data_IF_637546274638
#
_entry.id   IF_637546274638
#
_cell.length_a   1.000
_cell.length_b   1.000
_cell.length_c   1.000
_cell.angle_alpha   90.00
_cell.angle_beta   90.00
_cell.angle_gamma   90.00
#
_symmetry.space_group_name_H-M   'P 1'
#
loop_
_entity.id
_entity.type
_entity.pdbx_description
1 polymer ?
#
# COMPACT_ATOMS: atom_id res chain seq x y z
N UNK A 1 5.91 -17.34 7.30
CA UNK A 1 4.66 -17.08 7.42
C UNK A 1 4.62 -17.48 6.07
N UNK A 2 4.25 -18.77 5.18
CA UNK A 2 3.75 -18.96 3.97
C UNK A 2 2.91 -17.38 3.18
N UNK A 3 3.96 -17.23 2.10
CA UNK A 3 3.27 -16.07 1.56
C UNK A 3 2.15 -17.02 -0.08
N UNK A 4 1.89 -17.91 0.07
CA UNK A 4 1.15 -18.83 -0.96
C UNK A 4 -0.24 -18.82 0.17
N UNK A 5 -0.51 -18.49 1.37
CA UNK A 5 -1.88 -18.83 2.15
C UNK A 5 -2.49 -17.48 1.87
N UNK A 6 -2.06 -16.18 0.52
CA UNK A 6 -2.73 -15.12 0.55
C UNK A 6 -3.27 -14.85 -0.89
N UNK A 7 -3.60 -16.27 -1.36
CA UNK A 7 -4.17 -16.67 -2.78
C UNK A 7 -5.72 -16.27 -2.17
N UNK A 8 -6.45 -15.71 -2.76
CA UNK A 8 -7.45 -14.92 -2.49
C UNK A 8 -8.49 -16.17 -2.02
N UNK A 9 -9.06 -15.78 -0.71
CA UNK A 9 -10.36 -16.63 -0.26
C UNK A 9 -11.42 -16.86 -1.96
N UNK A 10 -11.46 -18.43 -2.22
CA UNK A 10 -12.48 -18.84 -3.17
C UNK A 10 -13.89 -18.53 -3.27
N UNK A 11 -14.64 -17.27 -2.35
CA UNK A 11 -15.57 -16.96 -1.66
C UNK A 11 -15.91 -15.40 -2.11
N UNK A 12 -16.39 -16.27 -3.82
CA UNK A 12 -17.06 -14.53 -4.76
C UNK A 12 -17.40 -15.15 -5.85
N UNK A 13 -18.61 -14.40 -6.70
CA UNK A 13 -18.93 -14.71 -7.64
C UNK A 13 -17.65 -14.36 -8.94
N UNK A 14 -17.79 -14.63 -10.06
CA UNK A 14 -16.84 -14.20 -11.38
C UNK A 14 -16.70 -12.62 -11.20
N UNK A 15 -17.71 -12.06 -11.02
CA UNK A 15 -17.68 -10.55 -10.97
C UNK A 15 -16.83 -9.72 -9.64
N UNK A 16 -17.01 -10.66 -8.36
CA UNK A 16 -16.21 -10.24 -7.56
C UNK A 16 -14.95 -10.38 -7.50
N UNK A 17 -14.63 -11.43 -8.54
CA UNK A 17 -13.08 -11.85 -8.78
C UNK A 17 -12.23 -10.69 -9.23
N UNK A 18 -13.11 -10.36 -10.93
CA UNK A 18 -12.52 -9.34 -11.47
C UNK A 18 -12.22 -7.77 -10.81
N UNK A 19 -13.87 -7.61 -10.18
CA UNK A 19 -13.31 -6.44 -9.35
C UNK A 19 -11.92 -6.44 -8.12
N UNK A 20 -12.33 -7.43 -7.80
CA UNK A 20 -11.09 -7.48 -6.69
C UNK A 20 -9.36 -7.54 -7.89
N UNK A 21 -9.50 -8.22 -8.54
CA UNK A 21 -8.24 -7.86 -9.50
C UNK A 21 -7.91 -6.56 -9.94
N UNK A 22 -8.96 -6.04 -10.35
CA UNK A 22 -9.39 -4.32 -10.90
C UNK A 22 -8.36 -3.50 -9.44
N UNK A 23 -9.07 -3.65 -8.45
CA UNK A 23 -8.36 -2.72 -7.16
C UNK A 23 -7.29 -3.64 -6.80
N UNK A 24 -6.81 -4.31 -6.88
CA UNK A 24 -5.21 -4.70 -6.53
C UNK A 24 -4.04 -3.99 -7.66
N UNK A 25 -4.92 -3.69 -8.71
CA UNK A 25 -4.01 -3.39 -10.32
C UNK A 25 -4.13 -2.13 -10.12
N UNK A 26 -5.10 -1.10 -9.55
CA UNK A 26 -5.02 0.56 -9.32
C UNK A 26 -4.38 0.52 -7.85
N UNK A 27 -4.16 -0.02 -6.75
CA UNK A 27 -3.53 -0.19 -5.69
C UNK A 27 -2.26 0.07 -5.97
N UNK A 28 -1.54 -1.19 -6.96
CA UNK A 28 -0.39 -0.92 -7.43
C UNK A 28 0.12 0.32 -8.02
N UNK A 29 -0.70 0.47 -9.37
CA UNK A 29 -0.36 1.44 -9.80
C UNK A 29 -0.40 2.84 -9.19
N UNK A 30 -1.35 3.32 -8.22
CA UNK A 30 -1.39 4.02 -7.08
C UNK A 30 0.40 4.23 -6.47
N UNK A 31 0.34 3.00 -5.75
CA UNK A 31 1.40 3.18 -4.81
C UNK A 31 2.88 3.05 -6.00
N UNK A 32 2.88 3.04 -7.31
CA UNK A 32 4.33 3.31 -7.92
C UNK A 32 4.21 4.55 -8.48
N UNK A 33 3.39 5.50 -8.37
CA UNK A 33 3.44 6.86 -8.49
C UNK A 33 3.66 7.65 -6.83
N UNK A 34 3.92 6.97 -5.92
CA UNK A 34 4.32 7.73 -4.61
C UNK A 34 5.89 7.88 -5.09
N UNK A 35 6.26 9.08 -3.86
CA UNK A 35 7.46 9.27 -3.85
C UNK A 35 8.12 8.26 -3.28
N UNK A 36 9.85 7.98 -3.95
CA UNK A 36 10.89 6.91 -3.29
C UNK A 36 10.59 6.70 -1.82
N UNK A 37 10.48 7.73 -0.86
CA UNK A 37 10.49 7.71 0.30
C UNK A 37 9.12 7.23 0.96
N UNK A 38 8.11 7.64 0.80
CA UNK A 38 6.85 6.45 0.78
C UNK A 38 6.70 5.99 0.54
N UNK A 39 7.23 4.97 -0.79
CA UNK A 39 7.60 4.02 -1.30
C UNK A 39 8.06 2.64 -0.27
N UNK A 40 9.12 3.32 0.07
CA UNK A 40 10.16 2.44 0.99
C UNK A 40 9.40 2.41 2.42
N UNK A 41 8.81 3.34 2.99
CA UNK A 41 7.95 3.77 4.16
C UNK A 41 7.37 2.31 3.90
N UNK A 42 6.13 1.94 3.10
CA UNK A 42 5.16 1.02 3.16
C UNK A 42 5.71 -0.02 2.84
N UNK A 43 7.08 -0.18 2.12
CA UNK A 43 7.51 -2.08 1.84
C UNK A 43 7.89 -2.21 3.00
N UNK A 44 8.98 -1.01 4.06
CA UNK A 44 9.39 -1.79 4.96
C UNK A 44 8.13 -2.27 6.11
N UNK A 45 7.18 -1.04 6.05
CA UNK A 45 6.34 -1.52 6.89
C UNK A 45 4.76 -2.56 7.06
N UNK A 46 5.26 -3.25 5.48
CA UNK A 46 3.70 -3.98 5.18
C UNK A 46 4.03 -5.57 4.63
N UNK A 47 6.07 -5.38 3.72
CA UNK A 47 6.64 -6.42 3.33
C UNK A 47 7.61 -7.10 3.77
N UNK A 48 8.60 -6.02 4.26
CA UNK A 48 9.52 -6.45 5.41
C UNK A 48 8.81 -6.20 7.01
N UNK A 49 7.54 -6.35 7.09
CA UNK A 49 7.11 -6.05 8.23
C UNK A 49 8.26 -5.93 9.60
N UNK A 50 9.01 -4.68 9.28
CA UNK A 50 9.54 -3.84 10.64
C UNK A 50 8.63 -3.15 11.10
N UNK A 51 9.15 -3.22 12.53
CA UNK A 51 8.93 -1.98 13.41
C UNK A 51 8.95 -0.70 13.08
N UNK A 52 8.04 0.04 13.84
CA UNK A 52 8.62 1.91 13.57
C UNK A 52 9.78 2.26 13.83
N UNK A 53 10.42 1.46 15.38
CA UNK A 53 12.12 2.13 15.40
C UNK A 53 13.06 0.98 14.36
N UNK A 54 12.53 0.09 13.62
CA UNK A 54 13.74 -0.80 12.59
C UNK A 54 13.69 0.67 11.87
N UNK A 55 11.94 1.06 11.43
CA UNK A 55 11.97 1.69 10.08
C UNK A 55 12.79 3.27 10.38
N UNK A 56 12.71 3.55 11.60
CA UNK A 56 13.01 5.02 12.50
C UNK A 56 14.86 4.71 12.14
N UNK A 57 15.76 3.58 12.69
CA UNK A 57 17.09 3.51 12.47
C UNK A 57 17.57 3.73 10.77
N UNK A 58 16.62 3.19 9.69
CA UNK A 58 16.73 2.81 8.57
C UNK A 58 16.96 4.42 7.82
N UNK A 59 16.01 5.08 8.33
CA UNK A 59 15.71 6.32 7.93
C UNK A 59 16.11 7.45 8.62
N UNK A 60 17.12 7.12 9.52
CA UNK A 60 17.83 7.98 10.62
C UNK A 60 16.65 9.07 10.96
N UNK A 61 15.50 8.65 11.60
CA UNK A 61 14.46 9.54 11.54
C UNK A 61 14.13 9.24 14.01
N UNK A 62 13.64 10.08 14.11
CA UNK A 62 13.20 9.85 15.58
C UNK A 62 11.85 8.85 15.28
N UNK A 63 11.82 7.72 16.20
CA UNK A 63 10.68 6.81 16.12
C UNK A 63 9.49 6.95 16.06
N UNK A 64 9.26 8.29 17.09
CA UNK A 64 7.55 8.67 17.20
C UNK A 64 7.00 9.36 15.76
N UNK A 65 8.22 9.92 15.15
CA UNK A 65 8.03 10.36 13.39
C UNK A 65 7.44 9.32 12.60
N UNK A 66 7.85 8.17 12.87
CA UNK A 66 7.44 7.21 11.71
C UNK A 66 5.78 7.04 10.99
N UNK A 67 5.00 7.27 12.65
CA UNK A 67 3.99 6.56 12.59
C UNK A 67 2.85 8.12 11.62
N UNK A 68 3.75 9.41 11.74
CA UNK A 68 3.26 10.53 10.70
C UNK A 68 3.71 10.39 9.32
N UNK A 69 4.67 9.87 9.12
CA UNK A 69 5.37 9.66 7.54
C UNK A 69 4.31 8.58 6.99
N UNK A 70 4.46 7.42 7.96
CA UNK A 70 3.42 6.50 7.56
C UNK A 70 1.60 7.16 6.73
N UNK A 71 1.54 7.69 7.82
CA UNK A 71 0.08 8.54 7.69
C UNK A 71 0.05 9.07 6.46
N UNK A 72 1.34 10.07 5.59
CA UNK A 72 1.31 10.88 4.74
C UNK A 72 1.32 9.77 4.01
N UNK A 73 2.27 8.53 4.20
CA UNK A 73 2.50 7.70 2.51
C UNK A 73 0.81 7.44 2.14
N UNK A 74 0.11 6.46 3.35
CA UNK A 74 -0.89 5.68 3.23
C UNK A 74 -2.30 7.30 2.65
N UNK A 75 -2.04 7.99 2.82
CA UNK A 75 -2.61 9.06 2.97
C UNK A 75 -2.54 9.56 0.86
N UNK A 76 -1.27 10.17 0.44
CA UNK A 76 -0.85 10.17 -0.78
C UNK A 76 -1.66 8.83 -1.60
N UNK A 77 -1.49 7.79 -1.09
CA UNK A 77 -1.38 6.53 -1.52
C UNK A 77 -3.45 6.62 -2.02
N UNK A 78 -3.92 6.69 -1.12
CA UNK A 78 -5.28 6.66 -1.00
C UNK A 78 -5.92 8.06 -2.33
N UNK A 79 -4.90 9.23 -2.10
CA UNK A 79 -5.79 9.94 -3.00
C UNK A 79 -5.25 10.01 -4.69
N UNK A 80 -4.30 9.40 -4.58
CA UNK A 80 -3.36 8.55 -5.89
C UNK A 80 -5.03 7.43 -6.61
N UNK A 81 -5.12 6.34 -5.74
CA UNK A 81 -6.33 5.70 -5.83
C UNK A 81 -7.82 6.14 -6.74
N UNK A 82 -8.28 7.37 -5.44
CA UNK A 82 -9.51 8.24 -5.58
C UNK A 82 -9.25 8.77 -6.76
N UNK A 83 -8.29 9.29 -7.42
CA UNK A 83 -7.77 10.10 -8.57
C UNK A 83 -8.59 9.38 -9.47
N UNK A 84 -7.70 7.89 -9.73
CA UNK A 84 -7.40 6.60 -10.93
C UNK A 84 -8.98 6.19 -11.07
N UNK A 85 -9.73 6.01 -9.81
CA UNK A 85 -11.06 5.82 -10.33
C UNK A 85 -12.43 6.63 -10.30
N UNK A 86 -11.91 8.16 -10.02
CA UNK A 86 -12.67 9.16 -10.87
C UNK A 86 -12.17 9.40 -12.27
N UNK A 87 -11.16 8.96 -12.89
CA UNK A 87 -11.02 9.23 -14.33
C UNK A 87 -11.67 7.99 -14.89
N UNK A 88 -12.32 6.86 -14.28
CA UNK A 88 -12.66 5.73 -14.94
C UNK A 88 -14.09 6.49 -15.05
N UNK A 89 -14.80 7.21 -14.24
CA UNK A 89 -16.73 7.26 -14.05
C UNK A 89 -16.79 8.28 -15.16
N UNK A 90 -15.60 8.93 -15.41
CA UNK A 90 -15.56 10.03 -16.64
C UNK A 90 -15.40 9.69 -18.26
#
# INVERSE_FOLDING_TARGET
MDLAEKVPSLEGTIEDRIIHQEEIEEMGNAILRLSEKQKDLLYFKYILEMTDTEIAETFGIAPDSVRQYLTRARRAAKELMDKEMNKRAE
#
